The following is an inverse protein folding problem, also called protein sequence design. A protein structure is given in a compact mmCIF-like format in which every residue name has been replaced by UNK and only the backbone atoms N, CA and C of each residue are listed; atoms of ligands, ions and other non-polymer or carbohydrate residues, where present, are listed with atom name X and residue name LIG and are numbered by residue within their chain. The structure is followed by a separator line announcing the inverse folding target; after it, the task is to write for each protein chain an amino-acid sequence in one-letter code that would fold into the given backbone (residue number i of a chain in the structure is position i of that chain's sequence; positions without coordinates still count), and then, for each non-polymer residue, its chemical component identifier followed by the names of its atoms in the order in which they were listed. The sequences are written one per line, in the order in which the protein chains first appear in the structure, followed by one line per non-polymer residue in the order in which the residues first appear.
data_IF_376986667243
#
_entry.id   IF_376986667243
#
_cell.length_a   1.000
_cell.length_b   1.000
_cell.length_c   1.000
_cell.angle_alpha   90.00
_cell.angle_beta   90.00
_cell.angle_gamma   90.00
#
_symmetry.space_group_name_H-M   'P 1'
#
loop_
_entity.id
_entity.type
_entity.pdbx_description
1 polymer ?
2 non-polymer ?
3 non-polymer ?
4 non-polymer ?
5 water ?
#
# COMPACT_ATOMS: atom_id res chain seq x y z
N UNK A 4 -7.85 21.66 1.60
CA UNK A 4 -6.70 22.21 2.39
C UNK A 4 -5.51 21.24 2.37
N UNK A 5 -5.78 19.94 2.26
CA UNK A 5 -4.72 18.96 2.01
C UNK A 5 -4.25 19.08 0.56
N UNK A 6 -3.70 20.25 0.23
CA UNK A 6 -3.42 20.62 -1.15
C UNK A 6 -2.46 19.71 -1.92
N UNK A 7 -1.58 19.01 -1.20
CA UNK A 7 -0.56 18.17 -1.83
C UNK A 7 -1.09 16.88 -2.45
N UNK A 8 -2.30 16.48 -2.07
CA UNK A 8 -2.97 15.26 -2.58
C UNK A 8 -3.21 15.28 -4.10
N UNK A 9 -3.57 16.47 -4.62
CA UNK A 9 -3.96 16.61 -6.01
C UNK A 9 -3.06 15.94 -7.03
N UNK A 10 -1.76 16.22 -6.95
CA UNK A 10 -0.83 15.68 -7.94
C UNK A 10 -0.76 14.14 -7.91
N UNK A 11 -0.77 13.57 -6.71
CA UNK A 11 -0.74 12.11 -6.57
C UNK A 11 -2.04 11.46 -7.10
N UNK A 12 -3.19 12.04 -6.74
CA UNK A 12 -4.48 11.59 -7.28
C UNK A 12 -4.50 11.69 -8.81
N UNK A 13 -3.95 12.76 -9.36
CA UNK A 13 -3.88 12.92 -10.82
C UNK A 13 -3.03 11.82 -11.50
N UNK A 14 -1.88 11.48 -10.91
CA UNK A 14 -1.06 10.41 -11.47
C UNK A 14 -1.80 9.06 -11.39
N UNK A 15 -2.53 8.80 -10.30
CA UNK A 15 -3.34 7.58 -10.22
C UNK A 15 -4.41 7.52 -11.29
N UNK A 16 -5.11 8.64 -11.48
CA UNK A 16 -6.21 8.72 -12.42
C UNK A 16 -5.77 8.40 -13.86
N UNK A 17 -4.54 8.79 -14.21
CA UNK A 17 -3.95 8.45 -15.53
C UNK A 17 -3.97 6.94 -15.81
N UNK A 18 -3.64 6.14 -14.81
CA UNK A 18 -3.62 4.68 -15.02
C UNK A 18 -5.06 4.16 -15.03
N UNK A 19 -5.88 4.68 -14.13
CA UNK A 19 -7.30 4.29 -14.05
C UNK A 19 -8.09 4.58 -15.31
N UNK A 20 -7.71 5.64 -16.04
CA UNK A 20 -8.37 6.01 -17.28
C UNK A 20 -7.90 5.17 -18.48
N UNK A 21 -6.82 4.40 -18.29
CA UNK A 21 -6.20 3.65 -19.40
C UNK A 21 -6.79 2.24 -19.53
N UNK A 22 -7.15 1.86 -20.75
CA UNK A 22 -7.62 0.50 -21.06
C UNK A 22 -6.98 0.01 -22.38
N UNK A 23 -5.65 -0.24 -22.35
CA UNK A 23 -4.89 -0.50 -23.59
C UNK A 23 -5.23 -1.84 -24.24
N UNK A 24 -5.80 -2.75 -23.47
CA UNK A 24 -6.20 -4.05 -23.99
C UNK A 24 -7.69 -4.10 -24.30
N UNK A 25 -8.35 -2.95 -24.16
CA UNK A 25 -9.79 -2.83 -24.41
C UNK A 25 -10.53 -3.94 -23.66
N UNK A 26 -10.25 -4.05 -22.37
CA UNK A 26 -10.70 -5.20 -21.58
C UNK A 26 -11.84 -4.90 -20.62
N UNK A 27 -12.29 -3.65 -20.55
CA UNK A 27 -13.31 -3.25 -19.56
C UNK A 27 -14.54 -4.15 -19.51
N UNK A 28 -15.20 -4.34 -20.65
CA UNK A 28 -16.42 -5.15 -20.70
C UNK A 28 -16.14 -6.63 -20.42
N UNK A 29 -14.90 -7.05 -20.67
CA UNK A 29 -14.49 -8.42 -20.42
C UNK A 29 -14.23 -8.70 -18.94
N UNK A 30 -13.47 -7.84 -18.28
CA UNK A 30 -13.15 -8.05 -16.86
C UNK A 30 -14.41 -7.97 -15.96
N UNK A 31 -15.40 -7.19 -16.38
CA UNK A 31 -16.67 -7.12 -15.65
C UNK A 31 -17.39 -8.48 -15.52
N UNK A 32 -17.05 -9.41 -16.41
CA UNK A 32 -17.64 -10.75 -16.41
C UNK A 32 -16.94 -11.70 -15.44
N UNK A 33 -15.80 -11.29 -14.90
CA UNK A 33 -15.05 -12.13 -13.96
C UNK A 33 -15.81 -12.54 -12.67
N UNK A 34 -16.44 -11.57 -11.95
CA UNK A 34 -17.19 -11.94 -10.75
C UNK A 34 -18.19 -13.10 -10.92
N UNK A 35 -18.98 -13.08 -11.99
CA UNK A 35 -19.93 -14.17 -12.25
C UNK A 35 -19.24 -15.50 -12.43
N UNK A 36 -18.11 -15.48 -13.13
CA UNK A 36 -17.32 -16.70 -13.35
C UNK A 36 -16.67 -17.23 -12.07
N UNK A 37 -16.25 -16.32 -11.19
CA UNK A 37 -15.75 -16.72 -9.88
C UNK A 37 -16.84 -17.33 -8.98
N UNK A 38 -18.03 -16.74 -9.01
CA UNK A 38 -19.18 -17.24 -8.25
C UNK A 38 -19.54 -18.66 -8.70
N UNK A 39 -19.41 -18.89 -10.01
CA UNK A 39 -19.62 -20.21 -10.60
C UNK A 39 -18.41 -21.16 -10.51
N UNK A 40 -17.29 -20.65 -9.99
CA UNK A 40 -16.04 -21.43 -9.90
C UNK A 40 -15.67 -22.06 -11.26
N UNK A 41 -15.87 -21.29 -12.32
CA UNK A 41 -15.71 -21.77 -13.69
C UNK A 41 -14.29 -21.52 -14.19
N UNK A 42 -13.37 -22.42 -13.85
CA UNK A 42 -11.95 -22.23 -14.17
C UNK A 42 -11.66 -22.21 -15.69
N UNK A 43 -12.16 -23.20 -16.46
CA UNK A 43 -12.00 -23.09 -17.92
C UNK A 43 -12.53 -21.77 -18.50
N UNK A 44 -13.67 -21.30 -18.00
CA UNK A 44 -14.25 -20.02 -18.40
C UNK A 44 -13.38 -18.81 -18.07
N UNK A 45 -12.80 -18.82 -16.87
CA UNK A 45 -11.85 -17.76 -16.45
C UNK A 45 -10.64 -17.69 -17.39
N UNK A 46 -10.04 -18.84 -17.70
CA UNK A 46 -8.93 -18.90 -18.66
C UNK A 46 -9.39 -18.40 -20.03
N UNK A 47 -10.56 -18.86 -20.49
CA UNK A 47 -11.08 -18.46 -21.81
C UNK A 47 -11.33 -16.96 -21.90
N UNK A 48 -11.84 -16.38 -20.82
CA UNK A 48 -12.08 -14.94 -20.78
C UNK A 48 -10.76 -14.16 -20.85
N UNK A 49 -9.76 -14.59 -20.09
CA UNK A 49 -8.44 -13.99 -20.15
C UNK A 49 -7.85 -14.05 -21.56
N UNK A 50 -7.94 -15.21 -22.20
CA UNK A 50 -7.40 -15.38 -23.55
C UNK A 50 -8.05 -14.48 -24.61
N UNK A 51 -9.25 -13.97 -24.33
CA UNK A 51 -9.91 -13.00 -25.20
C UNK A 51 -9.11 -11.69 -25.34
N UNK A 52 -8.29 -11.36 -24.34
CA UNK A 52 -7.56 -10.09 -24.39
C UNK A 52 -6.05 -10.15 -24.08
N UNK A 53 -5.56 -11.30 -23.61
CA UNK A 53 -4.14 -11.44 -23.30
C UNK A 53 -3.31 -11.30 -24.59
N UNK A 54 -2.35 -10.35 -24.61
CA UNK A 54 -1.48 -10.22 -25.77
C UNK A 54 -0.73 -11.53 -26.04
N UNK A 55 -0.73 -12.00 -27.28
CA UNK A 55 0.01 -13.23 -27.59
C UNK A 55 1.33 -12.94 -28.28
N UNK A 56 1.45 -11.76 -28.87
CA UNK A 56 2.59 -11.44 -29.73
C UNK A 56 3.46 -10.31 -29.17
N UNK A 57 3.58 -10.27 -27.85
CA UNK A 57 4.36 -9.23 -27.19
C UNK A 57 3.56 -7.97 -26.92
N UNK A 58 4.21 -7.02 -26.25
CA UNK A 58 3.58 -5.74 -25.93
C UNK A 58 3.77 -4.74 -27.07
N UNK A 59 2.70 -3.98 -27.40
CA UNK A 59 2.80 -2.89 -28.38
C UNK A 59 3.92 -1.93 -28.02
N UNK A 60 4.74 -1.60 -29.02
CA UNK A 60 5.97 -0.81 -28.79
C UNK A 60 5.71 0.62 -28.32
N UNK A 61 4.50 1.12 -28.56
CA UNK A 61 4.14 2.48 -28.14
C UNK A 61 3.82 2.65 -26.65
N UNK A 62 3.64 1.54 -25.94
CA UNK A 62 3.28 1.56 -24.51
C UNK A 62 4.35 2.18 -23.63
N UNK A 63 3.91 2.97 -22.65
CA UNK A 63 4.78 3.43 -21.58
C UNK A 63 4.34 2.80 -20.27
N UNK A 64 4.77 3.39 -19.16
CA UNK A 64 4.39 2.92 -17.84
C UNK A 64 2.86 2.81 -17.67
N UNK A 65 2.15 3.87 -18.06
CA UNK A 65 0.71 3.93 -17.87
C UNK A 65 -0.03 2.74 -18.51
N UNK A 66 0.26 2.46 -19.78
CA UNK A 66 -0.35 1.33 -20.47
C UNK A 66 0.06 -0.02 -19.85
N UNK A 67 1.34 -0.21 -19.59
CA UNK A 67 1.81 -1.47 -18.98
C UNK A 67 1.17 -1.74 -17.59
N UNK A 68 1.04 -0.70 -16.76
CA UNK A 68 0.41 -0.86 -15.43
C UNK A 68 -1.08 -1.18 -15.56
N UNK A 69 -1.75 -0.52 -16.50
CA UNK A 69 -3.16 -0.77 -16.77
C UNK A 69 -3.38 -2.19 -17.29
N UNK A 70 -2.47 -2.67 -18.14
CA UNK A 70 -2.52 -4.04 -18.65
C UNK A 70 -2.32 -5.04 -17.52
N UNK A 71 -1.37 -4.74 -16.63
CA UNK A 71 -1.10 -5.61 -15.47
C UNK A 71 -2.32 -5.69 -14.56
N UNK A 72 -3.01 -4.56 -14.39
CA UNK A 72 -4.24 -4.53 -13.60
C UNK A 72 -5.26 -5.49 -14.18
N UNK A 73 -5.51 -5.39 -15.49
CA UNK A 73 -6.61 -6.19 -16.08
C UNK A 73 -6.32 -7.69 -16.14
N UNK A 74 -5.09 -8.05 -16.50
CA UNK A 74 -4.62 -9.43 -16.40
C UNK A 74 -4.61 -9.88 -14.94
N UNK A 75 -4.17 -9.00 -14.05
CA UNK A 75 -4.00 -9.29 -12.63
C UNK A 75 -5.18 -9.90 -11.89
N UNK A 76 -6.37 -9.38 -12.15
CA UNK A 76 -7.57 -9.93 -11.50
C UNK A 76 -7.79 -11.41 -11.84
N UNK A 77 -7.31 -11.82 -13.01
CA UNK A 77 -7.36 -13.23 -13.40
C UNK A 77 -6.34 -14.08 -12.65
N UNK A 78 -5.22 -13.47 -12.26
CA UNK A 78 -4.16 -14.18 -11.53
C UNK A 78 -4.64 -14.61 -10.16
N UNK A 79 -5.16 -13.64 -9.40
CA UNK A 79 -5.72 -13.92 -8.08
C UNK A 79 -6.90 -14.88 -8.13
N UNK A 80 -7.72 -14.76 -9.17
CA UNK A 80 -8.90 -15.61 -9.34
C UNK A 80 -8.49 -17.06 -9.57
N UNK A 81 -7.56 -17.28 -10.51
CA UNK A 81 -7.11 -18.65 -10.79
C UNK A 81 -6.49 -19.32 -9.57
N UNK A 82 -5.64 -18.58 -8.85
CA UNK A 82 -5.04 -19.10 -7.63
C UNK A 82 -6.10 -19.40 -6.55
N UNK A 83 -7.15 -18.56 -6.48
CA UNK A 83 -8.24 -18.74 -5.51
C UNK A 83 -8.93 -20.09 -5.69
N UNK A 84 -9.02 -20.55 -6.94
CA UNK A 84 -9.60 -21.86 -7.25
C UNK A 84 -8.57 -23.01 -7.24
N UNK A 85 -7.35 -22.71 -6.80
CA UNK A 85 -6.34 -23.77 -6.58
C UNK A 85 -5.36 -23.97 -7.73
N UNK A 86 -5.26 -23.02 -8.64
CA UNK A 86 -4.43 -23.18 -9.84
C UNK A 86 -3.33 -22.12 -9.97
N UNK A 87 -2.11 -22.56 -10.25
CA UNK A 87 -1.05 -21.59 -10.60
C UNK A 87 -1.36 -21.01 -11.97
N UNK A 88 -1.63 -19.70 -12.06
CA UNK A 88 -2.01 -19.11 -13.35
C UNK A 88 -1.00 -19.39 -14.47
N UNK A 89 0.28 -19.35 -14.15
CA UNK A 89 1.34 -19.59 -15.14
C UNK A 89 1.28 -21.02 -15.69
N UNK A 90 0.78 -21.95 -14.88
CA UNK A 90 0.69 -23.35 -15.28
C UNK A 90 -0.51 -23.60 -16.20
N UNK A 91 -1.60 -22.87 -16.01
CA UNK A 91 -2.82 -23.14 -16.77
C UNK A 91 -3.05 -22.22 -17.97
N UNK A 92 -2.23 -21.16 -18.08
CA UNK A 92 -2.39 -20.19 -19.19
C UNK A 92 -1.07 -20.10 -19.97
N UNK A 93 -0.96 -20.85 -21.08
CA UNK A 93 0.29 -20.82 -21.85
C UNK A 93 0.55 -19.40 -22.39
N UNK A 94 1.81 -19.01 -22.40
CA UNK A 94 2.20 -17.67 -22.85
C UNK A 94 1.92 -16.55 -21.86
N UNK A 95 1.32 -16.87 -20.72
CA UNK A 95 1.07 -15.85 -19.71
C UNK A 95 2.36 -15.34 -19.04
N UNK A 96 3.20 -16.27 -18.62
CA UNK A 96 4.39 -15.90 -17.87
C UNK A 96 5.29 -14.87 -18.60
N UNK A 97 5.60 -15.10 -19.90
CA UNK A 97 6.43 -14.08 -20.60
C UNK A 97 5.81 -12.68 -20.61
N UNK A 98 4.48 -12.61 -20.77
CA UNK A 98 3.74 -11.34 -20.72
C UNK A 98 3.89 -10.66 -19.35
N UNK A 99 3.68 -11.43 -18.28
CA UNK A 99 3.89 -10.93 -16.90
C UNK A 99 5.31 -10.40 -16.68
N UNK A 100 6.31 -11.15 -17.12
CA UNK A 100 7.70 -10.68 -16.99
C UNK A 100 7.99 -9.41 -17.82
N UNK A 101 7.41 -9.31 -19.01
CA UNK A 101 7.53 -8.10 -19.86
C UNK A 101 6.89 -6.85 -19.20
N UNK A 102 5.72 -7.03 -18.59
CA UNK A 102 5.02 -5.93 -17.89
C UNK A 102 5.76 -5.51 -16.62
N UNK A 103 6.34 -6.48 -15.91
CA UNK A 103 7.20 -6.19 -14.76
C UNK A 103 8.38 -5.31 -15.19
N UNK A 104 8.99 -5.66 -16.33
CA UNK A 104 10.10 -4.89 -16.92
C UNK A 104 9.68 -3.46 -17.23
N UNK A 105 8.48 -3.31 -17.77
CA UNK A 105 7.99 -2.00 -18.24
C UNK A 105 7.57 -1.08 -17.10
N UNK A 106 7.21 -1.67 -15.96
CA UNK A 106 6.74 -0.89 -14.81
C UNK A 106 7.74 -0.84 -13.63
N UNK A 107 8.78 -1.66 -13.70
CA UNK A 107 9.72 -1.85 -12.58
C UNK A 107 9.00 -2.23 -11.28
N UNK A 108 7.96 -3.05 -11.44
CA UNK A 108 7.15 -3.59 -10.34
C UNK A 108 7.14 -5.12 -10.47
N UNK A 109 6.61 -5.84 -9.46
CA UNK A 109 6.60 -7.32 -9.59
C UNK A 109 5.69 -7.81 -10.74
N UNK A 110 5.90 -9.05 -11.23
CA UNK A 110 5.10 -9.59 -12.34
C UNK A 110 3.72 -10.13 -11.95
N UNK A 111 2.95 -9.35 -11.21
CA UNK A 111 1.55 -9.68 -10.92
C UNK A 111 0.88 -8.39 -10.43
N UNK A 112 -0.41 -8.47 -10.10
CA UNK A 112 -1.13 -7.30 -9.60
C UNK A 112 -0.72 -7.00 -8.16
N UNK A 113 -0.64 -5.71 -7.85
CA UNK A 113 -0.37 -5.24 -6.51
C UNK A 113 -1.54 -4.41 -6.02
N UNK A 114 -1.46 -3.98 -4.75
CA UNK A 114 -2.42 -3.04 -4.19
C UNK A 114 -2.74 -1.87 -5.12
N UNK A 115 -1.70 -1.22 -5.66
CA UNK A 115 -1.89 -0.06 -6.54
C UNK A 115 -2.81 -0.37 -7.71
N UNK A 116 -2.55 -1.50 -8.37
CA UNK A 116 -3.35 -1.95 -9.50
C UNK A 116 -4.84 -2.09 -9.20
N UNK A 117 -5.17 -2.64 -8.04
CA UNK A 117 -6.56 -2.97 -7.74
C UNK A 117 -7.31 -1.84 -7.03
N UNK A 118 -6.59 -0.81 -6.56
CA UNK A 118 -7.24 0.31 -5.87
C UNK A 118 -7.11 1.61 -6.67
N UNK A 119 -6.02 2.34 -6.48
CA UNK A 119 -5.91 3.69 -7.07
C UNK A 119 -5.78 3.69 -8.58
N UNK A 120 -5.27 2.61 -9.16
CA UNK A 120 -5.16 2.52 -10.62
C UNK A 120 -6.37 1.84 -11.30
N UNK A 121 -7.39 1.56 -10.50
CA UNK A 121 -8.60 0.86 -10.92
C UNK A 121 -9.72 1.91 -10.97
N UNK A 122 -10.38 2.07 -12.14
CA UNK A 122 -11.44 3.11 -12.22
C UNK A 122 -12.55 2.89 -11.20
N UNK A 123 -13.26 3.95 -10.85
CA UNK A 123 -14.21 3.90 -9.75
C UNK A 123 -15.66 3.66 -10.21
N UNK A 124 -15.97 3.95 -11.46
CA UNK A 124 -17.35 3.86 -11.94
C UNK A 124 -17.84 2.41 -11.95
N UNK A 125 -19.15 2.24 -11.72
CA UNK A 125 -19.77 0.91 -11.72
C UNK A 125 -19.59 0.15 -13.05
N UNK A 126 -19.62 0.86 -14.17
CA UNK A 126 -19.47 0.21 -15.46
C UNK A 126 -18.01 -0.04 -15.87
N UNK A 127 -17.06 0.20 -14.96
CA UNK A 127 -15.63 0.12 -15.27
C UNK A 127 -14.78 -0.53 -14.18
N UNK A 128 -15.17 -0.39 -12.91
CA UNK A 128 -14.33 -0.89 -11.81
C UNK A 128 -14.12 -2.40 -11.89
N UNK A 129 -12.85 -2.80 -11.86
CA UNK A 129 -12.49 -4.22 -11.87
C UNK A 129 -12.59 -4.77 -10.45
N UNK A 130 -12.99 -6.04 -10.35
CA UNK A 130 -13.22 -6.68 -9.06
C UNK A 130 -13.02 -8.19 -9.18
N UNK A 131 -12.56 -8.84 -8.11
CA UNK A 131 -12.50 -10.30 -8.09
C UNK A 131 -13.90 -10.88 -7.92
N UNK A 132 -14.68 -10.32 -7.00
CA UNK A 132 -15.91 -10.93 -6.53
C UNK A 132 -17.19 -10.20 -6.90
N UNK A 133 -17.09 -8.91 -7.21
CA UNK A 133 -18.29 -8.08 -7.40
C UNK A 133 -19.08 -7.78 -6.12
N UNK A 134 -18.56 -8.20 -4.96
CA UNK A 134 -19.28 -7.98 -3.69
C UNK A 134 -19.16 -6.53 -3.21
N UNK A 135 -20.19 -6.02 -2.52
CA UNK A 135 -20.16 -4.69 -1.88
C UNK A 135 -18.99 -4.55 -0.92
N UNK A 136 -18.73 -5.59 -0.13
CA UNK A 136 -17.60 -5.60 0.80
C UNK A 136 -16.26 -5.38 0.10
N UNK A 137 -16.07 -5.97 -1.09
CA UNK A 137 -14.86 -5.69 -1.88
C UNK A 137 -14.81 -4.23 -2.33
N UNK A 138 -15.94 -3.70 -2.80
CA UNK A 138 -15.99 -2.30 -3.22
C UNK A 138 -15.60 -1.37 -2.06
N UNK A 139 -16.10 -1.66 -0.86
CA UNK A 139 -15.75 -0.90 0.35
C UNK A 139 -14.28 -1.03 0.69
N UNK A 140 -13.74 -2.24 0.53
CA UNK A 140 -12.32 -2.52 0.76
C UNK A 140 -11.45 -1.62 -0.13
N UNK A 141 -11.78 -1.55 -1.42
CA UNK A 141 -11.03 -0.71 -2.36
C UNK A 141 -11.14 0.77 -1.98
N UNK A 142 -12.34 1.20 -1.61
CA UNK A 142 -12.56 2.60 -1.22
C UNK A 142 -11.73 2.99 0.02
N UNK A 143 -11.60 2.08 0.98
CA UNK A 143 -10.82 2.36 2.19
C UNK A 143 -9.38 2.77 1.84
N UNK A 144 -8.80 2.13 0.83
CA UNK A 144 -7.45 2.48 0.37
C UNK A 144 -7.42 3.78 -0.44
N UNK A 145 -8.41 4.01 -1.31
CA UNK A 145 -8.49 5.25 -2.07
C UNK A 145 -8.62 6.48 -1.15
N UNK A 146 -9.24 6.31 0.02
CA UNK A 146 -9.35 7.41 0.99
C UNK A 146 -7.97 7.98 1.37
N UNK A 147 -6.97 7.11 1.54
CA UNK A 147 -5.71 7.54 2.15
C UNK A 147 -4.44 7.43 1.32
N UNK A 148 -4.47 6.71 0.20
CA UNK A 148 -3.22 6.49 -0.56
C UNK A 148 -2.51 7.78 -1.02
N UNK A 149 -3.24 8.70 -1.66
CA UNK A 149 -2.62 9.94 -2.14
C UNK A 149 -2.08 10.78 -0.96
N UNK A 150 -2.83 10.78 0.13
CA UNK A 150 -2.43 11.49 1.35
C UNK A 150 -1.17 10.89 1.94
N UNK A 151 -1.08 9.55 1.90
CA UNK A 151 0.11 8.85 2.39
C UNK A 151 1.36 9.18 1.57
N UNK A 152 1.20 9.24 0.25
CA UNK A 152 2.29 9.61 -0.65
C UNK A 152 2.79 11.03 -0.37
N UNK A 153 1.86 11.94 -0.16
CA UNK A 153 2.21 13.30 0.26
C UNK A 153 2.92 13.29 1.61
N UNK A 154 2.43 12.46 2.54
CA UNK A 154 3.04 12.32 3.86
C UNK A 154 4.49 11.85 3.78
N UNK A 155 4.76 10.90 2.87
CA UNK A 155 6.14 10.44 2.64
C UNK A 155 7.03 11.60 2.22
N UNK A 156 6.56 12.40 1.24
CA UNK A 156 7.31 13.58 0.81
C UNK A 156 7.57 14.53 1.99
N UNK A 157 6.53 14.79 2.79
CA UNK A 157 6.65 15.66 3.96
C UNK A 157 7.64 15.14 5.00
N UNK A 158 7.73 13.81 5.15
CA UNK A 158 8.63 13.22 6.13
C UNK A 158 10.09 13.36 5.69
N UNK A 159 10.33 13.14 4.41
CA UNK A 159 11.66 13.31 3.83
C UNK A 159 12.11 14.77 3.96
N UNK A 160 11.17 15.70 3.78
CA UNK A 160 11.47 17.12 3.93
C UNK A 160 11.78 17.47 5.40
N UNK A 161 10.98 16.93 6.32
CA UNK A 161 11.11 17.20 7.74
C UNK A 161 12.46 16.72 8.29
N UNK A 162 12.96 15.60 7.76
CA UNK A 162 14.25 15.02 8.12
C UNK A 162 15.40 16.04 8.11
N UNK A 163 15.39 16.94 7.13
CA UNK A 163 16.43 17.96 7.02
C UNK A 163 16.11 19.29 7.72
N UNK A 164 15.01 19.32 8.46
CA UNK A 164 14.61 20.53 9.20
C UNK A 164 15.06 20.48 10.66
N UNK A 165 15.78 21.52 11.08
CA UNK A 165 16.25 21.63 12.45
C UNK A 165 15.10 21.81 13.43
N UNK A 166 15.20 21.11 14.57
CA UNK A 166 14.25 21.24 15.67
C UNK A 166 14.24 22.65 16.28
N UNK A 167 15.33 23.39 16.10
CA UNK A 167 15.45 24.77 16.59
C UNK A 167 14.62 25.75 15.77
N UNK A 168 14.22 25.32 14.57
CA UNK A 168 13.42 26.16 13.67
C UNK A 168 11.92 25.99 13.94
N UNK A 169 11.15 27.09 13.90
CA UNK A 169 9.69 27.03 13.97
C UNK A 169 9.06 26.21 12.83
N UNK A 170 9.82 26.02 11.74
CA UNK A 170 9.37 25.16 10.64
C UNK A 170 9.14 23.72 11.07
N UNK A 171 9.91 23.25 12.06
CA UNK A 171 9.77 21.85 12.50
C UNK A 171 8.36 21.58 13.01
N UNK A 172 7.91 22.39 13.97
CA UNK A 172 6.54 22.27 14.49
C UNK A 172 5.48 22.38 13.37
N UNK A 173 5.65 23.34 12.47
CA UNK A 173 4.70 23.57 11.37
C UNK A 173 4.61 22.41 10.40
N UNK A 174 5.77 21.90 9.97
CA UNK A 174 5.84 20.74 9.07
C UNK A 174 5.30 19.47 9.75
N UNK A 175 5.57 19.31 11.04
CA UNK A 175 5.06 18.16 11.81
C UNK A 175 3.53 18.19 11.90
N UNK A 176 2.99 19.38 12.19
CA UNK A 176 1.53 19.60 12.22
C UNK A 176 0.89 19.28 10.86
N UNK A 177 1.55 19.69 9.79
CA UNK A 177 1.11 19.38 8.45
C UNK A 177 1.14 17.87 8.19
N UNK A 178 2.25 17.23 8.54
CA UNK A 178 2.39 15.78 8.39
C UNK A 178 1.26 15.02 9.10
N UNK A 179 0.91 15.50 10.30
CA UNK A 179 -0.14 14.86 11.10
C UNK A 179 -1.49 14.91 10.37
N UNK A 180 -1.77 16.04 9.73
CA UNK A 180 -3.01 16.24 8.97
C UNK A 180 -3.16 15.25 7.82
N UNK A 181 -2.05 14.92 7.17
CA UNK A 181 -2.08 13.96 6.06
C UNK A 181 -2.23 12.53 6.57
N UNK A 182 -1.56 12.21 7.67
CA UNK A 182 -1.65 10.88 8.28
C UNK A 182 -3.01 10.55 8.89
N UNK A 183 -3.79 11.59 9.19
CA UNK A 183 -5.17 11.43 9.66
C UNK A 183 -6.05 10.65 8.67
N UNK A 184 -5.72 10.72 7.38
CA UNK A 184 -6.44 9.95 6.36
C UNK A 184 -6.37 8.43 6.58
N UNK A 185 -5.26 7.93 7.13
CA UNK A 185 -5.15 6.52 7.52
C UNK A 185 -6.18 6.17 8.58
N UNK A 186 -6.43 7.09 9.51
CA UNK A 186 -7.44 6.91 10.55
C UNK A 186 -8.82 6.89 9.89
N UNK A 187 -9.05 7.81 8.97
CA UNK A 187 -10.31 7.83 8.21
C UNK A 187 -10.56 6.50 7.49
N UNK A 188 -9.51 5.91 6.92
CA UNK A 188 -9.60 4.59 6.28
C UNK A 188 -10.10 3.49 7.22
N UNK A 189 -9.55 3.44 8.42
CA UNK A 189 -9.91 2.37 9.37
C UNK A 189 -11.32 2.58 9.91
N UNK A 190 -11.68 3.83 10.15
CA UNK A 190 -13.04 4.18 10.56
C UNK A 190 -14.01 3.67 9.49
N UNK A 191 -13.68 3.96 8.24
CA UNK A 191 -14.48 3.53 7.10
C UNK A 191 -14.60 2.00 7.06
N UNK A 192 -13.48 1.31 7.24
CA UNK A 192 -13.47 -0.15 7.29
C UNK A 192 -14.35 -0.70 8.41
N UNK A 193 -14.29 -0.10 9.60
CA UNK A 193 -15.16 -0.52 10.72
C UNK A 193 -16.64 -0.39 10.38
N UNK A 194 -17.00 0.72 9.73
CA UNK A 194 -18.39 1.02 9.40
C UNK A 194 -18.94 0.11 8.30
N UNK A 195 -18.13 -0.17 7.28
CA UNK A 195 -18.64 -0.74 6.04
C UNK A 195 -18.20 -2.15 5.65
N UNK A 196 -17.07 -2.61 6.18
CA UNK A 196 -16.54 -3.92 5.79
C UNK A 196 -16.82 -4.99 6.84
N UNK A 197 -17.53 -6.04 6.44
CA UNK A 197 -17.73 -7.20 7.29
C UNK A 197 -16.42 -8.00 7.41
N UNK A 198 -15.88 -8.10 8.65
CA UNK A 198 -14.64 -8.87 8.86
C UNK A 198 -14.81 -10.35 8.43
N UNK A 199 -16.01 -10.89 8.65
CA UNK A 199 -16.35 -12.26 8.24
C UNK A 199 -16.34 -12.44 6.72
N UNK A 200 -16.95 -11.50 6.00
CA UNK A 200 -16.96 -11.54 4.54
C UNK A 200 -15.54 -11.35 4.02
N UNK A 201 -14.75 -10.48 4.68
CA UNK A 201 -13.36 -10.33 4.27
C UNK A 201 -12.63 -11.67 4.37
N UNK A 202 -12.70 -12.29 5.54
CA UNK A 202 -11.98 -13.53 5.80
C UNK A 202 -12.43 -14.68 4.90
N UNK A 203 -13.74 -14.83 4.73
CA UNK A 203 -14.29 -15.97 4.01
C UNK A 203 -14.37 -15.79 2.50
N UNK A 204 -14.59 -14.56 2.04
CA UNK A 204 -14.91 -14.32 0.64
C UNK A 204 -13.86 -13.54 -0.14
N UNK A 205 -13.11 -12.68 0.53
CA UNK A 205 -12.14 -11.81 -0.15
C UNK A 205 -10.69 -12.30 -0.04
N UNK A 206 -10.29 -12.58 1.18
CA UNK A 206 -8.95 -13.07 1.54
C UNK A 206 -8.45 -14.21 0.60
N UNK A 207 -9.32 -15.18 0.26
CA UNK A 207 -8.90 -16.27 -0.66
C UNK A 207 -8.34 -15.84 -2.01
N UNK A 208 -8.66 -14.61 -2.44
CA UNK A 208 -8.21 -14.10 -3.73
C UNK A 208 -6.81 -13.48 -3.69
N UNK A 209 -6.25 -13.35 -2.49
CA UNK A 209 -4.95 -12.67 -2.32
C UNK A 209 -3.78 -13.58 -1.99
N UNK A 210 -3.84 -14.84 -2.41
CA UNK A 210 -2.77 -15.80 -2.13
C UNK A 210 -1.57 -15.55 -3.06
N UNK A 211 -0.37 -16.02 -2.66
CA UNK A 211 0.81 -15.87 -3.53
C UNK A 211 0.72 -16.73 -4.81
N UNK A 212 1.37 -16.27 -5.88
CA UNK A 212 1.53 -17.06 -7.09
C UNK A 212 3.01 -17.16 -7.46
N UNK A 213 3.35 -18.17 -8.27
CA UNK A 213 4.74 -18.36 -8.67
C UNK A 213 4.95 -17.87 -10.11
N UNK A 214 5.95 -17.02 -10.28
CA UNK A 214 6.32 -16.45 -11.58
C UNK A 214 7.82 -16.32 -11.56
N UNK A 215 8.49 -16.80 -12.60
CA UNK A 215 9.93 -16.61 -12.71
C UNK A 215 10.70 -17.36 -11.64
N UNK A 216 10.10 -18.42 -11.12
CA UNK A 216 10.76 -19.30 -10.18
C UNK A 216 10.85 -18.72 -8.78
N UNK A 217 9.97 -17.78 -8.47
CA UNK A 217 9.78 -17.32 -7.09
C UNK A 217 8.32 -16.99 -6.81
N UNK A 218 8.00 -16.80 -5.54
CA UNK A 218 6.63 -16.57 -5.11
C UNK A 218 6.38 -15.07 -4.92
N UNK A 219 5.27 -14.58 -5.46
CA UNK A 219 4.88 -13.18 -5.26
C UNK A 219 3.56 -13.08 -4.53
N UNK A 220 3.58 -12.32 -3.43
CA UNK A 220 2.40 -12.09 -2.57
C UNK A 220 1.26 -11.39 -3.32
N UNK A 221 0.03 -11.64 -2.89
CA UNK A 221 -1.13 -11.04 -3.52
C UNK A 221 -1.36 -9.63 -3.00
N UNK A 222 -2.31 -8.90 -3.61
CA UNK A 222 -2.53 -7.53 -3.17
C UNK A 222 -3.05 -7.42 -1.73
N UNK A 223 -2.66 -6.35 -1.07
CA UNK A 223 -3.11 -6.07 0.28
C UNK A 223 -2.66 -4.69 0.67
N UNK A 224 -3.43 -4.04 1.55
CA UNK A 224 -3.09 -2.73 2.06
C UNK A 224 -1.77 -2.78 2.85
N UNK A 225 -1.37 -3.98 3.24
CA UNK A 225 -0.05 -4.21 3.82
C UNK A 225 1.03 -3.64 2.90
N UNK A 226 0.73 -3.58 1.60
CA UNK A 226 1.66 -3.04 0.58
C UNK A 226 1.70 -1.52 0.50
N UNK A 227 0.83 -0.84 1.24
CA UNK A 227 0.87 0.64 1.30
C UNK A 227 2.24 1.04 1.82
N UNK A 228 2.86 2.08 1.21
CA UNK A 228 4.23 2.45 1.62
C UNK A 228 4.33 3.17 2.99
N UNK A 229 3.38 2.92 3.88
CA UNK A 229 3.45 3.43 5.24
C UNK A 229 4.73 2.96 5.93
N UNK A 230 5.14 1.72 5.67
CA UNK A 230 6.36 1.19 6.25
C UNK A 230 7.60 1.96 5.81
N UNK A 231 7.57 2.53 4.59
CA UNK A 231 8.67 3.38 4.11
C UNK A 231 8.69 4.71 4.86
N UNK A 232 7.51 5.32 5.01
CA UNK A 232 7.40 6.55 5.81
C UNK A 232 8.01 6.36 7.19
N UNK A 233 7.57 5.29 7.88
CA UNK A 233 8.01 5.04 9.24
C UNK A 233 9.46 4.59 9.34
N UNK A 234 9.98 3.97 8.28
CA UNK A 234 11.41 3.66 8.17
C UNK A 234 12.19 4.97 8.35
N UNK A 235 11.83 5.98 7.57
CA UNK A 235 12.45 7.31 7.69
C UNK A 235 12.15 7.96 9.05
N UNK A 236 10.89 7.90 9.47
CA UNK A 236 10.46 8.55 10.71
C UNK A 236 11.10 7.98 11.98
N UNK A 237 11.08 6.66 12.16
CA UNK A 237 11.57 6.06 13.41
C UNK A 237 12.33 4.73 13.30
N UNK A 238 12.08 3.97 12.24
CA UNK A 238 12.51 2.56 12.18
C UNK A 238 13.79 2.17 11.48
N UNK A 239 14.44 3.11 10.78
CA UNK A 239 15.59 2.80 9.94
C UNK A 239 16.77 2.13 10.68
N UNK A 240 16.96 2.46 11.95
CA UNK A 240 18.06 1.89 12.74
C UNK A 240 17.60 0.82 13.73
N UNK A 241 16.36 0.35 13.60
CA UNK A 241 15.84 -0.67 14.49
C UNK A 241 16.61 -1.98 14.34
N UNK A 242 16.93 -2.62 15.46
CA UNK A 242 17.58 -3.93 15.43
C UNK A 242 16.59 -5.09 15.62
N UNK A 243 15.31 -4.77 15.53
CA UNK A 243 14.25 -5.78 15.62
C UNK A 243 14.18 -6.58 14.31
N UNK A 244 14.57 -7.86 14.43
CA UNK A 244 14.67 -8.79 13.31
C UNK A 244 13.35 -8.98 12.54
N UNK A 245 12.29 -9.25 13.28
CA UNK A 245 10.94 -9.45 12.73
C UNK A 245 10.49 -8.22 11.94
N UNK A 246 10.74 -7.04 12.49
CA UNK A 246 10.38 -5.76 11.86
C UNK A 246 11.17 -5.52 10.57
N UNK A 247 12.49 -5.76 10.63
CA UNK A 247 13.36 -5.65 9.46
C UNK A 247 12.89 -6.56 8.31
N UNK A 248 12.61 -7.82 8.63
CA UNK A 248 12.10 -8.81 7.67
C UNK A 248 10.77 -8.38 7.07
N UNK A 249 9.89 -7.82 7.90
CA UNK A 249 8.60 -7.28 7.43
C UNK A 249 8.81 -6.23 6.33
N UNK A 250 9.67 -5.24 6.59
CA UNK A 250 9.93 -4.18 5.62
C UNK A 250 10.54 -4.72 4.33
N UNK A 251 11.54 -5.59 4.47
CA UNK A 251 12.21 -6.21 3.31
C UNK A 251 11.26 -7.09 2.48
N UNK A 252 10.27 -7.70 3.14
CA UNK A 252 9.25 -8.49 2.48
C UNK A 252 8.40 -7.67 1.49
N UNK A 253 7.98 -6.48 1.91
CA UNK A 253 7.04 -5.69 1.11
C UNK A 253 7.67 -4.63 0.24
N UNK A 254 8.96 -4.38 0.47
CA UNK A 254 9.71 -3.40 -0.31
C UNK A 254 9.55 -3.54 -1.84
N UNK A 255 9.65 -4.78 -2.40
CA UNK A 255 9.50 -4.92 -3.85
C UNK A 255 8.17 -4.44 -4.42
N UNK A 256 7.12 -4.37 -3.59
CA UNK A 256 5.76 -4.09 -4.04
C UNK A 256 5.37 -2.61 -4.11
N UNK A 257 6.22 -1.74 -3.57
CA UNK A 257 5.95 -0.29 -3.60
C UNK A 257 6.62 0.35 -4.83
N UNK A 258 6.19 1.57 -5.17
CA UNK A 258 6.75 2.28 -6.33
C UNK A 258 8.25 2.44 -6.23
N UNK A 259 8.95 2.35 -7.38
CA UNK A 259 10.41 2.53 -7.44
C UNK A 259 10.92 3.71 -6.60
N UNK A 260 10.22 4.84 -6.65
CA UNK A 260 10.66 6.04 -5.94
C UNK A 260 10.73 5.78 -4.42
N UNK A 261 9.79 4.99 -3.90
CA UNK A 261 9.76 4.69 -2.47
C UNK A 261 10.78 3.64 -2.06
N UNK A 262 11.07 2.73 -2.99
CA UNK A 262 12.19 1.80 -2.78
C UNK A 262 13.52 2.54 -2.64
N UNK A 263 13.69 3.61 -3.42
CA UNK A 263 14.92 4.42 -3.35
C UNK A 263 14.96 5.28 -2.08
N UNK A 264 13.80 5.82 -1.69
CA UNK A 264 13.67 6.52 -0.40
C UNK A 264 14.14 5.59 0.73
N UNK A 265 13.61 4.37 0.76
CA UNK A 265 14.02 3.36 1.74
C UNK A 265 15.53 3.10 1.76
N UNK A 266 16.12 2.91 0.57
CA UNK A 266 17.56 2.69 0.43
C UNK A 266 18.39 3.86 0.97
N UNK A 267 17.92 5.07 0.66
CA UNK A 267 18.59 6.31 1.07
C UNK A 267 18.75 6.40 2.59
N UNK A 268 17.72 5.99 3.32
CA UNK A 268 17.68 6.19 4.77
C UNK A 268 18.10 4.98 5.62
N UNK A 269 18.30 3.83 4.97
CA UNK A 269 18.69 2.59 5.67
C UNK A 269 20.00 2.68 6.47
N UNK A 270 21.00 3.34 5.89
CA UNK A 270 22.31 3.47 6.55
C UNK A 270 22.45 4.70 7.43
N UNK A 271 21.36 5.10 8.08
CA UNK A 271 21.31 6.36 8.83
C UNK A 271 20.37 6.32 10.03
N UNK A 272 20.67 7.15 11.07
CA UNK A 272 19.69 7.40 12.12
C UNK A 272 18.36 7.88 11.54
N UNK A 273 17.25 7.41 12.11
CA UNK A 273 15.93 7.87 11.72
C UNK A 273 15.69 9.30 12.18
N UNK A 274 14.62 9.90 11.67
CA UNK A 274 14.25 11.28 12.00
C UNK A 274 14.21 11.52 13.50
N UNK A 275 13.52 10.67 14.24
CA UNK A 275 13.37 10.91 15.67
C UNK A 275 14.67 10.74 16.46
N UNK A 276 15.56 9.85 16.00
CA UNK A 276 16.89 9.70 16.59
C UNK A 276 17.66 11.02 16.49
N UNK A 277 17.63 11.61 15.29
CA UNK A 277 18.24 12.92 15.07
C UNK A 277 17.53 14.00 15.90
N UNK A 278 16.19 14.00 15.86
CA UNK A 278 15.40 15.00 16.58
C UNK A 278 15.66 14.99 18.10
N UNK A 279 15.68 13.80 18.70
CA UNK A 279 15.92 13.70 20.15
C UNK A 279 17.36 14.03 20.53
N UNK A 280 18.32 13.67 19.69
CA UNK A 280 19.73 14.04 19.91
C UNK A 280 19.91 15.55 19.88
N UNK A 281 19.16 16.23 19.02
CA UNK A 281 19.19 17.69 18.95
C UNK A 281 18.55 18.32 20.19
N UNK A 282 17.41 17.77 20.61
CA UNK A 282 16.71 18.26 21.80
C UNK A 282 17.57 18.15 23.05
N UNK A 283 18.26 17.02 23.21
CA UNK A 283 19.17 16.84 24.35
C UNK A 283 20.35 17.81 24.33
N UNK A 284 20.82 18.16 23.13
CA UNK A 284 21.96 19.06 22.99
C UNK A 284 21.58 20.53 23.23
N UNK A 285 20.46 20.95 22.68
CA UNK A 285 20.02 22.36 22.73
C UNK A 285 19.25 22.65 24.02
N UNK A 286 18.42 21.71 24.44
CA UNK A 286 17.60 21.86 25.64
C UNK A 286 16.16 22.14 25.33
N UNK A 287 15.27 21.71 26.23
CA UNK A 287 13.83 21.91 26.05
C UNK A 287 13.36 23.30 26.53
N UNK A 288 14.28 24.12 27.02
CA UNK A 288 13.96 25.50 27.34
C UNK A 288 13.76 26.36 26.09
N UNK A 289 14.32 25.90 24.97
CA UNK A 289 14.08 26.51 23.67
C UNK A 289 12.63 26.22 23.27
N UNK A 290 11.85 27.28 23.07
CA UNK A 290 10.42 27.16 22.76
C UNK A 290 10.15 26.35 21.48
N UNK A 291 11.00 26.53 20.48
CA UNK A 291 10.87 25.80 19.23
C UNK A 291 11.16 24.30 19.39
N UNK A 292 12.07 23.97 20.31
CA UNK A 292 12.32 22.57 20.67
C UNK A 292 11.08 21.96 21.36
N UNK A 293 10.51 22.68 22.33
CA UNK A 293 9.29 22.21 23.01
C UNK A 293 8.15 21.97 22.03
N UNK A 294 7.87 22.98 21.19
CA UNK A 294 6.83 22.91 20.17
C UNK A 294 7.09 21.82 19.12
N UNK A 295 8.34 21.67 18.72
CA UNK A 295 8.72 20.65 17.73
C UNK A 295 8.46 19.26 18.25
N UNK A 296 8.91 18.98 19.46
CA UNK A 296 8.70 17.68 20.09
C UNK A 296 7.21 17.38 20.31
N UNK A 297 6.46 18.40 20.75
CA UNK A 297 5.02 18.28 20.98
C UNK A 297 4.29 17.91 19.69
N UNK A 298 4.63 18.61 18.61
CA UNK A 298 4.07 18.34 17.29
C UNK A 298 4.44 16.94 16.80
N UNK A 299 5.69 16.54 17.05
CA UNK A 299 6.17 15.22 16.66
C UNK A 299 5.42 14.12 17.43
N UNK A 300 5.17 14.35 18.72
CA UNK A 300 4.35 13.42 19.51
C UNK A 300 2.96 13.19 18.89
N UNK A 301 2.37 14.25 18.36
CA UNK A 301 1.05 14.19 17.73
C UNK A 301 1.06 13.37 16.45
N UNK A 302 2.20 13.34 15.75
CA UNK A 302 2.40 12.47 14.59
C UNK A 302 2.33 10.99 15.00
N UNK A 303 2.99 10.64 16.10
CA UNK A 303 2.93 9.28 16.64
C UNK A 303 1.53 8.92 17.14
N UNK A 304 0.86 9.87 17.77
CA UNK A 304 -0.53 9.68 18.19
C UNK A 304 -1.42 9.24 17.02
N UNK A 305 -1.32 9.94 15.88
CA UNK A 305 -2.16 9.60 14.74
C UNK A 305 -1.79 8.23 14.13
N UNK A 306 -0.50 7.88 14.13
CA UNK A 306 -0.09 6.54 13.68
C UNK A 306 -0.73 5.47 14.57
N UNK A 307 -0.74 5.71 15.88
CA UNK A 307 -1.35 4.80 16.85
C UNK A 307 -2.88 4.74 16.74
N UNK A 308 -3.49 5.88 16.37
CA UNK A 308 -4.92 5.93 16.11
C UNK A 308 -5.34 5.16 14.85
N UNK A 309 -4.40 4.95 13.94
CA UNK A 309 -4.60 4.00 12.85
C UNK A 309 -4.33 2.57 13.33
N UNK A 310 -3.15 2.38 13.93
CA UNK A 310 -2.59 1.04 14.15
C UNK A 310 -3.34 0.22 15.21
N UNK A 311 -3.77 0.86 16.29
CA UNK A 311 -4.45 0.15 17.38
C UNK A 311 -5.83 -0.41 16.97
N UNK A 312 -6.72 0.43 16.38
CA UNK A 312 -8.01 -0.07 15.87
C UNK A 312 -7.84 -1.06 14.72
N UNK A 313 -6.83 -0.84 13.89
CA UNK A 313 -6.54 -1.77 12.79
C UNK A 313 -6.29 -3.18 13.32
N UNK A 314 -5.51 -3.29 14.39
CA UNK A 314 -5.22 -4.58 15.01
C UNK A 314 -6.50 -5.28 15.50
N UNK A 315 -7.42 -4.52 16.07
CA UNK A 315 -8.68 -5.07 16.55
C UNK A 315 -9.54 -5.60 15.39
N UNK A 316 -9.52 -4.87 14.27
CA UNK A 316 -10.23 -5.28 13.07
C UNK A 316 -9.64 -6.57 12.49
N UNK A 317 -8.32 -6.65 12.44
CA UNK A 317 -7.62 -7.83 11.95
C UNK A 317 -7.91 -9.05 12.84
N UNK A 318 -7.88 -8.84 14.15
CA UNK A 318 -8.17 -9.90 15.10
C UNK A 318 -9.62 -10.40 14.96
N UNK A 319 -10.55 -9.48 14.73
CA UNK A 319 -11.96 -9.83 14.53
C UNK A 319 -12.18 -10.70 13.28
N UNK A 320 -11.49 -10.38 12.19
CA UNK A 320 -11.57 -11.16 10.95
C UNK A 320 -11.05 -12.57 11.15
N UNK A 321 -9.92 -12.70 11.83
CA UNK A 321 -9.35 -14.00 12.18
C UNK A 321 -10.17 -14.77 13.21
N UNK A 322 -10.94 -14.05 14.02
CA UNK A 322 -11.91 -14.66 14.93
C UNK A 322 -12.89 -15.53 14.14
N UNK A 323 -13.16 -15.14 12.89
CA UNK A 323 -13.94 -15.95 11.94
C UNK A 323 -13.05 -16.83 11.06
N UNK A 336 -4.96 -13.14 14.30
CA UNK A 336 -4.22 -12.27 13.40
C UNK A 336 -2.71 -12.55 13.47
N UNK A 337 -2.00 -12.39 12.34
CA UNK A 337 -0.54 -12.54 12.28
C UNK A 337 0.17 -11.71 13.35
N UNK A 338 1.18 -12.33 13.97
CA UNK A 338 1.87 -11.80 15.14
C UNK A 338 2.60 -10.47 14.93
N UNK A 339 3.05 -10.24 13.70
CA UNK A 339 3.81 -9.01 13.38
C UNK A 339 3.02 -7.73 13.65
N UNK A 340 1.69 -7.80 13.58
CA UNK A 340 0.83 -6.65 13.81
C UNK A 340 0.99 -6.10 15.23
N UNK A 341 0.81 -6.98 16.21
CA UNK A 341 0.98 -6.64 17.62
C UNK A 341 2.40 -6.20 17.93
N UNK A 342 3.37 -6.83 17.27
CA UNK A 342 4.78 -6.47 17.41
C UNK A 342 5.07 -5.07 16.89
N UNK A 343 4.47 -4.73 15.75
CA UNK A 343 4.64 -3.40 15.17
C UNK A 343 4.00 -2.32 16.03
N UNK A 344 2.80 -2.62 16.55
CA UNK A 344 2.13 -1.71 17.47
C UNK A 344 3.01 -1.41 18.69
N UNK A 345 3.58 -2.46 19.28
CA UNK A 345 4.49 -2.32 20.42
C UNK A 345 5.67 -1.40 20.11
N UNK A 346 6.29 -1.59 18.94
CA UNK A 346 7.39 -0.74 18.49
C UNK A 346 6.99 0.73 18.34
N UNK A 347 5.77 0.95 17.87
CA UNK A 347 5.24 2.29 17.67
C UNK A 347 5.00 2.99 18.99
N UNK A 348 4.44 2.28 19.97
CA UNK A 348 4.26 2.80 21.33
C UNK A 348 5.60 3.21 21.96
N UNK A 349 6.62 2.36 21.77
CA UNK A 349 7.96 2.63 22.25
C UNK A 349 8.54 3.90 21.61
N UNK A 350 8.36 4.03 20.30
CA UNK A 350 8.78 5.24 19.58
C UNK A 350 8.14 6.49 20.18
N UNK A 351 6.80 6.50 20.28
CA UNK A 351 6.11 7.63 20.93
C UNK A 351 6.62 7.91 22.35
N UNK A 352 6.82 6.85 23.14
CA UNK A 352 7.32 6.97 24.52
C UNK A 352 8.65 7.72 24.61
N UNK A 353 9.54 7.49 23.65
CA UNK A 353 10.81 8.21 23.56
C UNK A 353 10.60 9.73 23.39
N UNK A 354 9.62 10.11 22.57
CA UNK A 354 9.30 11.52 22.37
C UNK A 354 8.73 12.11 23.65
N UNK A 355 7.77 11.40 24.24
CA UNK A 355 7.17 11.78 25.52
C UNK A 355 8.20 11.98 26.66
N UNK A 356 9.17 11.07 26.74
CA UNK A 356 10.26 11.17 27.71
C UNK A 356 11.17 12.39 27.47
N UNK A 357 11.39 12.74 26.20
CA UNK A 357 12.23 13.90 25.84
C UNK A 357 11.65 15.20 26.40
N UNK A 358 10.30 15.25 26.38
CA UNK A 358 9.53 16.30 27.03
C UNK A 358 9.33 15.91 28.51
#
# INVERSE_FOLDING_TARGET
MERTLDRVGVFAATHAAVAASDPLQARALVLQLPGLNRNKDVPGIVGLLREFLPVRGLPSGWGFVEAAAAMRDIGFFLGSLKRHGHEPAEVVPGLEPVLLDLARATNLPPRETLLHVTVWNPTAADAQRSYTGLPDEAHLLESVRISMAALEAAIALTVELFDVSLRSPEFAQRSDELEAYLQKMVESIVYAYRFISPQVFYDELRPFYEPIRVGGQSYLGPGAVEMPLFVLEHVLWGSQSDDQTYREFKETYLPYVLPAYRAVYARFSGEPALIDRALDEARAVGTRDEHVRAGLTALERVFKVLLRFRAPHLKLAERAYEVGQSGPEIGSGGYAPSMLGELLTLTYAARSRVRAALDES
#
